data_IF_143967369184
#
_entry.id   IF_143967369184
#
_cell.length_a   1.000
_cell.length_b   1.000
_cell.length_c   1.000
_cell.angle_alpha   90.00
_cell.angle_beta   90.00
_cell.angle_gamma   90.00
#
_symmetry.space_group_name_H-M   'P 1'
#
loop_
_entity.id
_entity.type
_entity.pdbx_description
1 polymer ?
#
# COMPACT_ATOMS: atom_id res chain seq x y z
N UNK A 1 23.88 12.55 9.10
CA UNK A 1 24.35 10.89 7.76
C UNK A 1 24.50 9.78 9.12
N UNK A 2 25.28 9.85 10.39
CA UNK A 2 25.70 8.65 11.28
C UNK A 2 24.27 8.03 11.65
N UNK A 3 23.59 9.03 11.98
CA UNK A 3 22.25 8.58 12.73
C UNK A 3 21.01 7.56 11.87
N UNK A 4 21.20 7.83 10.37
CA UNK A 4 20.95 7.67 9.17
C UNK A 4 21.02 5.87 9.05
N UNK A 5 22.27 5.58 8.84
CA UNK A 5 23.13 4.12 9.17
C UNK A 5 22.99 3.32 10.34
N UNK A 6 22.69 4.05 11.30
CA UNK A 6 22.36 3.53 12.85
C UNK A 6 20.73 2.99 12.32
N UNK A 7 20.09 3.79 12.56
CA UNK A 7 18.66 3.81 12.00
C UNK A 7 18.24 2.10 11.07
N UNK A 8 18.61 2.54 9.68
CA UNK A 8 19.15 1.52 8.96
C UNK A 8 19.43 0.15 9.53
N UNK A 9 20.53 0.16 9.99
CA UNK A 9 21.40 -1.09 10.80
C UNK A 9 20.08 -1.63 12.13
N UNK A 10 19.34 -1.35 12.30
CA UNK A 10 18.41 -1.44 13.38
C UNK A 10 16.98 -1.95 12.54
N UNK A 11 16.97 -1.40 11.69
CA UNK A 11 15.79 -2.12 10.76
C UNK A 11 16.25 -3.54 9.48
N UNK A 12 17.22 -3.29 9.40
CA UNK A 12 18.00 -4.68 8.88
C UNK A 12 18.11 -6.09 10.12
N UNK A 13 18.47 -5.66 11.53
CA UNK A 13 18.61 -6.63 12.67
C UNK A 13 16.66 -6.70 12.71
N UNK A 14 15.98 -6.14 12.65
CA UNK A 14 14.75 -6.80 12.52
C UNK A 14 14.07 -7.53 11.44
N UNK A 15 14.69 -7.62 10.58
CA UNK A 15 14.40 -7.93 9.01
C UNK A 15 15.19 -9.55 9.37
N UNK A 16 16.46 -9.74 9.77
CA UNK A 16 17.18 -11.11 9.87
C UNK A 16 16.33 -11.46 11.05
N UNK A 17 15.69 -10.89 12.25
CA UNK A 17 14.82 -11.17 13.57
C UNK A 17 13.56 -12.17 12.77
N UNK A 18 13.23 -11.93 11.42
CA UNK A 18 12.05 -12.21 11.10
C UNK A 18 12.36 -13.65 10.41
N UNK A 19 11.68 -14.90 10.79
CA UNK A 19 11.72 -16.32 10.32
C UNK A 19 11.68 -16.55 8.90
N UNK A 20 12.63 -17.01 8.39
CA UNK A 20 12.74 -17.67 7.03
C UNK A 20 11.35 -17.47 6.32
N UNK A 21 11.05 -18.77 7.02
CA UNK A 21 9.49 -20.10 6.67
C UNK A 21 8.64 -19.19 6.97
N UNK A 22 8.57 -17.49 6.95
CA UNK A 22 7.01 -17.38 7.97
C UNK A 22 6.94 -15.80 6.53
N UNK A 23 8.06 -15.79 5.70
CA UNK A 23 8.30 -14.21 5.34
C UNK A 23 6.71 -14.10 4.26
N UNK A 24 6.50 -14.94 4.04
CA UNK A 24 5.33 -14.80 3.02
C UNK A 24 4.05 -14.24 3.90
N UNK A 25 4.07 -14.05 4.95
CA UNK A 25 3.14 -13.22 5.75
C UNK A 25 3.12 -11.60 5.49
N UNK A 26 4.46 -11.20 4.70
CA UNK A 26 4.61 -9.85 4.66
C UNK A 26 4.39 -9.83 3.25
N UNK A 27 3.36 -10.35 2.51
CA UNK A 27 3.17 -10.60 1.28
C UNK A 27 1.62 -10.73 1.07
N UNK A 28 1.34 -12.37 2.29
CA UNK A 28 -0.17 -12.60 1.94
C UNK A 28 -0.78 -12.28 2.94
N UNK A 29 -2.13 -10.94 3.41
CA UNK A 29 -3.47 -10.80 3.78
C UNK A 29 -3.37 -11.84 4.92
N UNK A 30 -3.50 -11.68 6.32
CA UNK A 30 -4.21 -12.05 7.39
C UNK A 30 -4.98 -13.03 6.95
N UNK A 31 -5.93 -11.90 6.43
CA UNK A 31 -7.40 -12.60 6.44
C UNK A 31 -7.37 -14.54 5.64
N UNK A 32 -6.71 -14.21 4.78
CA UNK A 32 -6.65 -15.24 3.51
C UNK A 32 -5.52 -16.65 4.06
N UNK A 33 -5.13 -16.47 5.41
CA UNK A 33 -3.65 -17.31 6.06
C UNK A 33 -4.19 -18.79 6.08
N UNK A 34 -6.07 -18.54 6.30
CA UNK A 34 -7.01 -19.87 6.63
C UNK A 34 -7.49 -20.48 5.73
N UNK A 35 -7.45 -19.48 4.52
CA UNK A 35 -8.90 -19.05 3.63
C UNK A 35 -8.02 -19.83 1.97
N UNK A 36 -6.79 -19.68 2.18
CA UNK A 36 -5.59 -19.76 1.50
C UNK A 36 -4.75 -21.26 1.58
N UNK A 37 -4.85 -21.75 2.84
CA UNK A 37 -3.99 -22.26 3.23
C UNK A 37 -2.22 -21.85 3.02
N UNK A 38 -2.12 -20.71 4.09
CA UNK A 38 -0.63 -19.99 4.21
C UNK A 38 -0.89 -19.26 2.52
N UNK A 39 0.54 -19.44 1.84
CA UNK A 39 0.56 -18.36 0.72
C UNK A 39 0.19 -19.34 -0.43
N UNK A 40 -0.04 -20.72 -0.57
CA UNK A 40 -0.14 -21.87 -1.41
C UNK A 40 -1.38 -20.55 -2.33
N UNK A 41 -2.42 -21.03 -2.31
CA UNK A 41 -3.40 -20.54 -3.21
C UNK A 41 -3.17 -18.93 -3.42
N UNK A 42 -2.89 -18.10 -2.04
CA UNK A 42 -2.47 -16.69 -3.00
C UNK A 42 -1.94 -16.18 -4.12
N UNK A 43 -0.42 -17.41 -4.02
CA UNK A 43 0.42 -17.58 -5.37
C UNK A 43 -0.16 -18.13 -6.50
N UNK A 44 -1.14 -19.01 -6.65
CA UNK A 44 -1.90 -19.73 -7.40
C UNK A 44 -2.57 -18.57 -8.39
N UNK A 45 -3.04 -17.96 -7.39
CA UNK A 45 -4.19 -16.24 -8.28
C UNK A 45 -3.85 -15.79 -9.49
N UNK A 46 -2.41 -15.65 -9.84
CA UNK A 46 -1.45 -14.89 -10.87
C UNK A 46 -0.60 -15.94 -11.50
N UNK A 47 -0.75 -16.97 -11.85
CA UNK A 47 -0.26 -18.52 -12.18
C UNK A 47 0.96 -18.87 -11.45
N UNK A 48 0.84 -18.71 -10.00
CA UNK A 48 2.32 -19.35 -9.48
C UNK A 48 3.28 -18.41 -8.93
N UNK A 49 3.07 -17.53 -9.33
CA UNK A 49 4.07 -15.89 -9.30
C UNK A 49 4.00 -14.85 -8.61
N UNK A 50 3.13 -14.78 -8.22
CA UNK A 50 2.49 -13.55 -7.16
C UNK A 50 3.68 -13.56 -5.98
N UNK A 51 3.70 -14.25 -5.32
CA UNK A 51 4.37 -14.69 -4.09
C UNK A 51 5.78 -14.38 -4.54
N UNK A 52 6.34 -14.73 -5.01
CA UNK A 52 7.74 -14.70 -6.08
C UNK A 52 8.11 -13.44 -6.60
N UNK A 53 7.43 -12.84 -7.33
CA UNK A 53 7.28 -11.40 -8.00
C UNK A 53 7.46 -10.12 -6.89
N UNK A 54 6.44 -10.70 -5.92
CA UNK A 54 6.37 -9.60 -4.47
C UNK A 54 7.99 -9.72 -3.74
N UNK A 55 8.34 -11.27 -3.83
CA UNK A 55 9.56 -10.70 -3.04
C UNK A 55 10.59 -10.49 -3.76
N UNK A 56 10.52 -10.68 -5.06
CA UNK A 56 11.59 -9.67 -5.89
C UNK A 56 11.11 -8.55 -6.18
N UNK A 57 10.35 -7.51 -5.91
CA UNK A 57 10.08 -6.30 -5.36
C UNK A 57 10.36 -5.68 -4.02
N UNK A 58 10.44 -6.80 -2.71
CA UNK A 58 11.20 -6.87 -1.76
C UNK A 58 12.18 -7.05 -1.48
N UNK A 59 13.06 -7.55 -2.85
CA UNK A 59 14.74 -7.62 -2.71
C UNK A 59 15.45 -5.86 -2.96
N UNK A 60 14.64 -5.76 -4.02
CA UNK A 60 15.17 -4.06 -4.52
C UNK A 60 14.43 -3.42 -2.94
N UNK A 61 13.76 -2.96 -2.65
CA UNK A 61 13.14 -2.63 -2.02
C UNK A 61 14.27 -2.63 -0.48
N UNK A 62 14.95 -3.44 -0.36
CA UNK A 62 15.48 -3.50 0.55
C UNK A 62 17.42 -3.54 0.29
N UNK A 63 17.28 -3.28 -0.63
CA UNK A 63 18.71 -2.57 -1.23
C UNK A 63 18.87 -0.91 -1.41
N UNK A 64 20.50 -0.56 -1.37
CA UNK A 64 20.51 0.57 -0.82
C UNK A 64 19.70 1.50 -0.37
N UNK A 65 19.23 1.33 0.67
CA UNK A 65 18.62 1.37 2.27
C UNK A 65 18.84 2.85 2.78
N UNK A 66 20.16 3.72 2.50
CA UNK A 66 20.82 5.44 2.33
C UNK A 66 20.20 5.74 1.48
N UNK A 67 19.23 5.26 0.09
CA UNK A 67 19.42 6.39 -0.93
C UNK A 67 17.46 6.36 -0.41
N UNK A 68 17.03 7.88 -0.60
CA UNK A 68 15.82 8.55 -0.61
C UNK A 68 15.23 7.84 -1.59
N UNK A 69 13.80 8.24 -1.28
CA UNK A 69 12.52 7.55 -2.23
C UNK A 69 12.59 8.91 -3.93
N UNK A 70 12.33 8.06 -4.88
CA UNK A 70 12.28 8.72 -6.43
C UNK A 70 11.46 7.96 -6.94
N UNK A 71 10.83 8.36 -7.97
CA UNK A 71 9.92 7.94 -8.95
C UNK A 71 10.99 6.71 -9.63
N UNK A 72 12.08 6.56 -10.33
CA UNK A 72 12.66 5.53 -10.84
C UNK A 72 12.27 4.33 -9.84
N UNK A 73 12.86 4.24 -8.31
CA UNK A 73 12.60 3.31 -7.37
C UNK A 73 11.30 2.66 -7.45
N UNK A 74 10.35 3.57 -7.49
CA UNK A 74 8.93 3.59 -7.22
C UNK A 74 8.30 2.33 -8.68
N UNK A 75 9.14 2.76 -10.19
CA UNK A 75 9.03 1.72 -11.13
C UNK A 75 9.74 0.93 -10.87
N UNK A 76 11.02 0.54 -10.01
CA UNK A 76 11.61 -0.13 -10.29
C UNK A 76 10.97 -1.71 -9.47
N UNK A 77 10.67 -1.37 -7.90
CA UNK A 77 9.99 -2.04 -7.57
C UNK A 77 8.42 -2.21 -7.90
N UNK A 78 7.39 -2.05 -9.01
CA UNK A 78 6.15 -2.30 -9.41
C UNK A 78 6.99 -3.19 -10.69
N UNK A 79 8.39 -2.96 -11.48
CA UNK A 79 8.65 -3.72 -12.24
C UNK A 79 8.85 -5.13 -12.08
N UNK A 80 9.26 -5.06 -10.64
CA UNK A 80 9.94 -6.18 -9.97
C UNK A 80 8.59 -7.44 -9.47
N UNK A 81 7.22 -6.23 -8.81
CA UNK A 81 6.02 -7.03 -8.63
C UNK A 81 5.44 -7.72 -9.44
N UNK A 82 5.85 -7.68 -10.83
CA UNK A 82 4.95 -7.23 -12.17
C UNK A 82 6.04 -8.67 -13.13
N UNK A 83 7.21 -8.65 -12.34
CA UNK A 83 8.19 -9.39 -13.73
C UNK A 83 7.56 -10.84 -13.39
N UNK A 84 7.13 -11.84 -14.19
CA UNK A 84 6.60 -13.11 -14.42
C UNK A 84 5.81 -13.34 -14.17
N UNK A 85 4.92 -12.30 -14.03
CA UNK A 85 3.11 -12.60 -14.39
C UNK A 85 2.60 -12.68 -15.84
N UNK A 86 2.35 -13.61 -16.01
CA UNK A 86 1.72 -13.67 -17.38
C UNK A 86 0.10 -13.69 -17.48
N UNK A 87 -0.02 -12.29 -17.87
CA UNK A 87 -1.29 -12.58 -17.93
C UNK A 87 -1.55 -12.75 -19.40
N UNK A 88 -1.81 -14.14 -19.36
CA UNK A 88 -2.52 -14.65 -20.86
C UNK A 88 -3.78 -14.68 -20.42
N UNK A 89 -4.72 -13.70 -20.59
CA UNK A 89 -6.14 -13.53 -20.95
C UNK A 89 -6.55 -13.47 -22.05
N UNK A 90 -6.97 -14.19 -22.67
CA UNK A 90 -7.18 -14.26 -24.46
C UNK A 90 -8.29 -13.05 -24.40
N UNK A 91 -7.93 -12.39 -25.38
CA UNK A 91 -8.83 -11.02 -25.54
C UNK A 91 -8.57 -9.95 -25.05
N UNK A 92 -7.70 -9.61 -24.00
CA UNK A 92 -7.68 -8.62 -23.15
C UNK A 92 -6.28 -8.21 -23.15
N UNK A 93 -5.88 -7.05 -24.26
CA UNK A 93 -4.37 -6.24 -24.54
C UNK A 93 -4.94 -5.09 -23.31
N UNK A 94 -4.70 -5.48 -22.34
CA UNK A 94 -3.99 -3.81 -21.56
C UNK A 94 -2.60 -3.76 -22.02
N UNK A 95 -2.47 -2.27 -22.10
CA UNK A 95 -0.72 -2.49 -21.77
C UNK A 95 -0.46 -1.60 -20.58
N UNK A 96 -0.18 -3.21 -19.92
CA UNK A 96 -0.08 -3.06 -18.57
C UNK A 96 1.79 -3.60 -18.68
N UNK A 97 2.28 -2.66 -19.29
CA UNK A 97 4.04 -2.60 -19.28
C UNK A 97 4.57 -2.72 -17.54
N UNK A 98 5.04 -3.50 -17.47
CA UNK A 98 5.94 -3.83 -15.73
C UNK A 98 7.08 -1.98 -15.78
N UNK A 99 6.50 -1.46 -14.64
CA UNK A 99 7.36 -0.40 -14.42
C UNK A 99 7.06 0.71 -15.16
N UNK A 100 5.51 0.65 -15.80
CA UNK A 100 5.55 2.09 -16.43
C UNK A 100 4.06 2.21 -16.10
N UNK A 101 3.97 3.49 -15.63
CA UNK A 101 2.96 4.71 -15.62
C UNK A 101 1.62 3.84 -16.24
N UNK A 102 0.02 3.80 -16.13
CA UNK A 102 -0.55 3.96 -16.63
C UNK A 102 -0.89 4.87 -17.93
N UNK A 103 -1.60 4.68 -18.94
CA UNK A 103 -1.94 5.48 -20.50
C UNK A 103 -3.53 5.68 -19.94
N UNK A 104 -4.07 5.15 -19.58
CA UNK A 104 -5.40 5.32 -19.58
C UNK A 104 -6.23 5.46 -17.83
N UNK A 105 -7.56 5.68 -17.86
CA UNK A 105 -8.20 5.82 -16.37
C UNK A 105 -8.20 4.15 -16.09
N UNK A 106 -7.62 4.29 -14.79
CA UNK A 106 -8.03 3.03 -13.39
C UNK A 106 -9.50 3.43 -12.88
N UNK A 107 -9.46 2.35 -11.89
CA UNK A 107 -10.63 1.98 -11.18
C UNK A 107 -10.73 1.25 -10.11
N UNK A 108 -11.23 1.42 -9.04
CA UNK A 108 -11.08 0.22 -8.02
C UNK A 108 -12.35 0.47 -7.02
N UNK A 109 -13.09 -0.66 -6.63
CA UNK A 109 -14.49 -0.58 -5.51
C UNK A 109 -14.02 -0.25 -4.74
N UNK A 110 -14.67 0.21 -3.86
CA UNK A 110 -14.73 1.05 -2.59
C UNK A 110 -15.84 -0.16 -1.68
N UNK A 111 -15.41 -0.61 -0.88
CA UNK A 111 -15.90 -2.04 0.09
C UNK A 111 -15.96 -1.40 1.81
N UNK A 112 -17.03 -2.14 2.50
CA UNK A 112 -16.68 -2.01 3.83
C UNK A 112 -15.37 -2.76 4.40
N UNK A 113 -14.67 -2.76 3.88
CA UNK A 113 -12.94 -3.74 4.41
C UNK A 113 -12.28 -2.86 4.14
N UNK A 114 -12.08 -1.63 3.27
CA UNK A 114 -10.96 -0.92 2.68
C UNK A 114 -11.96 0.70 2.75
N UNK A 115 -12.97 0.99 3.02
CA UNK A 115 -12.99 2.06 3.38
C UNK A 115 -13.73 2.47 4.64
N UNK A 116 -13.75 3.65 5.31
CA UNK A 116 -14.47 4.34 6.39
C UNK A 116 -14.57 5.66 6.35
N UNK A 117 -15.38 6.01 7.23
CA UNK A 117 -16.91 7.40 7.34
C UNK A 117 -15.48 8.53 7.63
N UNK A 118 -14.84 8.18 8.17
CA UNK A 118 -13.30 9.47 8.28
C UNK A 118 -12.42 9.33 7.15
N UNK A 119 -12.05 8.61 6.34
CA UNK A 119 -11.55 8.62 5.05
C UNK A 119 -12.14 8.56 3.96
N UNK A 120 -13.36 8.78 4.51
CA UNK A 120 -13.82 9.39 2.66
C UNK A 120 -14.12 11.19 3.31
N UNK A 121 -14.66 11.25 4.44
CA UNK A 121 -14.61 12.69 5.07
C UNK A 121 -13.19 12.95 4.94
N UNK A 122 -11.87 12.91 5.30
CA UNK A 122 -10.78 13.33 4.82
C UNK A 122 -10.68 13.51 3.02
N UNK A 123 -11.06 12.82 2.33
CA UNK A 123 -11.01 12.70 1.03
C UNK A 123 -12.07 13.36 0.40
N UNK A 124 -12.88 13.54 0.85
CA UNK A 124 -13.56 14.80 0.28
C UNK A 124 -13.31 16.38 0.66
N UNK A 125 -12.46 16.26 1.76
CA UNK A 125 -11.75 17.71 2.50
C UNK A 125 -10.70 18.11 1.41
N UNK A 126 -10.27 16.41 0.98
CA UNK A 126 -8.93 17.44 0.41
C UNK A 126 -9.39 17.83 -1.40
N UNK A 127 -10.49 17.98 -1.72
CA UNK A 127 -11.24 18.97 -2.62
C UNK A 127 -11.33 20.39 -2.34
N UNK A 128 -11.48 20.62 -0.61
CA UNK A 128 -10.93 22.03 -0.82
C UNK A 128 -9.66 23.03 -0.61
N UNK A 129 -8.89 21.82 -0.08
CA UNK A 129 -7.51 22.11 0.66
C UNK A 129 -6.52 22.37 -0.98
N UNK A 130 -7.10 21.73 -2.06
CA UNK A 130 -6.17 21.52 -3.56
C UNK A 130 -5.92 23.14 -4.09
N UNK A 131 -6.91 23.77 -3.48
CA UNK A 131 -6.86 25.64 -3.86
C UNK A 131 -5.75 26.38 -3.36
N UNK A 132 -5.23 25.95 -2.06
CA UNK A 132 -4.01 26.42 -1.51
C UNK A 132 -2.67 26.20 -2.03
N UNK A 133 -2.64 24.97 -2.34
CA UNK A 133 -1.33 24.82 -2.90
C UNK A 133 -0.44 25.34 -4.26
N UNK A 134 -1.58 26.03 -5.09
CA UNK A 134 -1.16 26.72 -6.18
C UNK A 134 -1.36 25.21 -7.26
N UNK A 135 -1.64 24.11 -7.17
CA UNK A 135 -2.33 23.34 -8.14
C UNK A 135 -3.80 23.88 -9.21
N UNK A 136 -3.26 24.08 -10.42
CA UNK A 136 -4.78 24.58 -11.30
C UNK A 136 -5.78 24.14 -10.60
N UNK A 137 -6.85 24.59 -10.65
CA UNK A 137 -8.48 24.04 -10.27
C UNK A 137 -8.74 23.08 -11.22
N UNK A 138 -8.51 22.74 -12.71
CA UNK A 138 -8.94 21.63 -13.58
C UNK A 138 -8.18 20.40 -13.60
N UNK A 139 -6.70 20.44 -12.86
CA UNK A 139 -5.85 19.16 -12.90
C UNK A 139 -6.15 18.92 -11.69
N UNK A 140 -6.62 17.62 -11.14
CA UNK A 140 -7.26 16.66 -10.44
C UNK A 140 -7.74 16.60 -9.35
N UNK A 141 -8.58 16.30 -9.61
CA UNK A 141 -8.96 14.85 -8.51
C UNK A 141 -10.49 14.19 -9.62
N UNK A 142 -10.47 12.88 -8.93
CA UNK A 142 -11.07 11.69 -9.51
C UNK A 142 -12.28 11.24 -9.00
N UNK A 143 -13.81 11.03 -9.85
CA UNK A 143 -14.79 10.76 -9.32
C UNK A 143 -14.89 9.61 -8.16
N UNK A 144 -16.14 9.79 -7.28
CA UNK A 144 -16.60 9.07 -6.75
C UNK A 144 -17.99 8.56 -7.65
N UNK A 145 -17.86 7.49 -8.11
CA UNK A 145 -19.16 7.79 -9.33
C UNK A 145 -19.80 6.04 -8.81
N UNK A 146 -21.74 6.64 -8.61
CA UNK A 146 -22.22 5.58 -8.79
C UNK A 146 -22.95 4.67 -10.05
N UNK A 147 -22.17 3.92 -10.51
CA UNK A 147 -22.14 3.73 -12.23
C UNK A 147 -21.92 1.56 -11.87
N UNK A 148 -23.03 1.46 -12.23
CA UNK A 148 -23.44 0.06 -12.65
C UNK A 148 -25.18 0.20 -12.19
N UNK A 149 -25.90 0.90 -12.20
CA UNK A 149 -27.95 0.30 -12.59
C UNK A 149 -28.21 0.19 -14.03
N UNK A 150 -27.11 0.08 -14.89
CA UNK A 150 -27.92 0.00 -16.07
C UNK A 150 -27.12 -1.07 -17.21
N UNK A 151 -26.56 -1.57 -16.48
CA UNK A 151 -25.69 -3.37 -16.85
C UNK A 151 -27.36 -4.14 -16.93
N UNK A 152 -27.35 -4.66 -18.01
CA UNK A 152 -28.30 -5.80 -18.39
C UNK A 152 -27.72 -6.79 -17.49
N UNK A 153 -28.62 -7.47 -17.13
CA UNK A 153 -28.60 -8.70 -16.05
C UNK A 153 -27.99 -9.53 -16.45
N UNK A 154 -27.09 -9.54 -18.10
CA UNK A 154 -26.66 -10.56 -18.83
C UNK A 154 -24.96 -10.07 -18.69
N UNK A 155 -25.32 -8.75 -18.70
CA UNK A 155 -23.62 -8.07 -18.47
C UNK A 155 -23.15 -8.09 -17.35
N UNK A 156 -24.43 -7.71 -16.79
CA UNK A 156 -23.81 -7.74 -15.14
C UNK A 156 -23.26 -9.01 -14.58
N UNK A 157 -23.85 -10.23 -14.82
CA UNK A 157 -23.60 -11.69 -14.68
C UNK A 157 -21.93 -11.75 -15.30
N UNK A 158 -21.62 -11.69 -16.81
CA UNK A 158 -20.52 -11.58 -17.33
C UNK A 158 -19.42 -10.80 -16.97
N UNK A 159 -19.87 -9.93 -16.67
CA UNK A 159 -18.82 -8.84 -15.28
C UNK A 159 -18.48 -9.45 -14.11
N UNK A 160 -19.49 -9.97 -13.59
CA UNK A 160 -19.05 -10.39 -11.88
C UNK A 160 -18.78 -12.28 -11.96
N UNK A 161 -18.65 -12.65 -13.20
CA UNK A 161 -17.67 -13.97 -13.58
C UNK A 161 -16.23 -13.26 -13.46
N UNK A 162 -15.91 -12.74 -14.58
CA UNK A 162 -14.72 -12.02 -14.56
C UNK A 162 -14.01 -11.74 -13.64
N UNK A 163 -15.24 -11.11 -12.59
CA UNK A 163 -14.36 -10.59 -11.11
C UNK A 163 -13.92 -11.29 -10.24
N UNK A 164 -14.69 -12.94 -10.60
CA UNK A 164 -14.11 -14.15 -9.59
C UNK A 164 -13.36 -15.25 -10.21
N UNK A 165 -12.34 -14.75 -11.38
CA UNK A 165 -11.46 -15.58 -11.71
C UNK A 165 -11.03 -14.86 -13.37
N UNK A 166 -11.49 -13.98 -13.53
CA UNK A 166 -9.79 -13.26 -14.62
C UNK A 166 -10.46 -11.93 -14.90
N UNK A 167 -9.60 -11.06 -14.63
CA UNK A 167 -9.38 -9.84 -15.44
C UNK A 167 -9.76 -9.99 -17.27
N UNK A 168 -11.08 -10.09 -17.14
CA UNK A 168 -11.65 -9.85 -18.44
C UNK A 168 -12.08 -8.44 -18.74
N UNK A 169 -10.71 -7.71 -19.60
CA UNK A 169 -11.55 -6.59 -19.66
C UNK A 169 -12.60 -6.19 -20.31
N UNK A 170 -13.06 -5.50 -20.15
CA UNK A 170 -14.17 -4.59 -20.67
C UNK A 170 -13.19 -3.52 -21.57
N UNK A 171 -13.15 -3.67 -23.10
CA UNK A 171 -13.19 -2.49 -23.67
C UNK A 171 -13.21 -1.58 -23.28
N UNK A 172 -13.00 -0.06 -23.20
CA UNK A 172 -14.06 1.27 -23.09
C UNK A 172 -14.65 1.21 -24.46
N UNK A 173 -16.04 1.07 -24.27
CA UNK A 173 -17.49 1.35 -24.83
C UNK A 173 -17.97 2.07 -24.07
N UNK A 174 -17.81 3.33 -23.25
CA UNK A 174 -18.21 4.65 -22.63
C UNK A 174 -18.69 5.13 -23.15
N UNK A 175 -19.61 4.51 -23.88
CA UNK A 175 -20.63 5.60 -24.48
C UNK A 175 -22.00 5.67 -22.92
N UNK A 176 -22.24 6.08 -22.46
CA UNK A 176 -23.41 6.58 -21.58
C UNK A 176 -22.95 6.25 -20.05
N UNK A 177 -21.77 7.08 -19.62
CA UNK A 177 -21.23 7.47 -18.30
C UNK A 177 -22.40 8.35 -17.98
N UNK A 178 -23.72 8.45 -17.12
CA UNK A 178 -24.64 9.33 -16.59
C UNK A 178 -23.78 10.04 -15.47
N UNK A 179 -23.10 11.06 -16.25
CA UNK A 179 -22.34 11.79 -15.31
C UNK A 179 -22.92 13.03 -14.37
N UNK A 180 -24.36 12.64 -14.21
CA UNK A 180 -25.14 13.19 -13.30
C UNK A 180 -24.97 13.09 -12.03
N UNK A 181 -23.94 11.88 -11.31
CA UNK A 181 -24.37 11.01 -10.23
C UNK A 181 -22.72 10.99 -9.77
N UNK A 182 -22.01 11.53 -10.26
CA UNK A 182 -20.58 11.57 -10.19
C UNK A 182 -20.15 12.69 -9.47
N UNK A 183 -19.43 12.71 -8.08
CA UNK A 183 -19.19 14.00 -7.15
C UNK A 183 -18.38 14.95 -8.29
N UNK A 184 -17.70 14.63 -9.20
CA UNK A 184 -16.65 15.26 -9.95
C UNK A 184 -17.04 16.25 -10.80
N UNK A 185 -17.73 16.10 -11.62
CA UNK A 185 -18.71 17.19 -12.55
C UNK A 185 -19.14 18.46 -11.62
N UNK A 186 -18.97 18.30 -10.17
CA UNK A 186 -19.45 19.60 -9.50
C UNK A 186 -18.84 19.70 -8.34
N UNK A 187 -18.31 21.01 -7.42
CA UNK A 187 -17.30 21.31 -6.29
C UNK A 187 -18.26 20.14 -5.27
N UNK A 188 -17.58 19.59 -4.62
CA UNK A 188 -18.05 18.69 -3.30
C UNK A 188 -19.38 19.95 -3.17
N UNK A 189 -18.62 21.00 -2.55
CA UNK A 189 -19.55 22.41 -2.14
C UNK A 189 -20.81 22.53 -2.77
N UNK A 190 -20.70 21.97 -4.01
CA UNK A 190 -22.27 22.20 -4.74
C UNK A 190 -22.93 20.79 -4.43
N UNK A 191 -22.23 19.94 -4.73
CA UNK A 191 -22.93 18.36 -4.33
C UNK A 191 -23.44 18.73 -2.74
N UNK A 192 -23.11 18.69 -1.81
CA UNK A 192 -23.31 19.15 -0.34
C UNK A 192 -24.67 20.01 -0.49
N UNK A 193 -24.67 21.32 -1.73
CA UNK A 193 -25.82 22.10 -1.99
C UNK A 193 -26.78 21.43 -2.40
N UNK A 194 -26.29 20.95 -3.26
CA UNK A 194 -27.84 20.12 -4.44
C UNK A 194 -28.80 19.10 -3.36
N UNK A 195 -28.11 18.34 -2.43
CA UNK A 195 -28.60 17.66 -2.00
C UNK A 195 -28.47 17.64 -0.34
N UNK A 196 -28.45 18.69 -0.47
CA UNK A 196 -29.19 19.13 1.37
C UNK A 196 -27.77 18.86 2.45
N UNK A 197 -26.79 18.41 2.51
CA UNK A 197 -25.54 18.10 3.00
C UNK A 197 -25.08 19.17 4.03
N UNK A 198 -24.85 19.40 4.90
CA UNK A 198 -24.29 20.28 5.73
C UNK A 198 -23.06 20.66 6.11
N UNK A 199 -22.40 19.43 5.88
CA UNK A 199 -20.96 19.26 6.12
C UNK A 199 -20.42 17.80 5.59
N UNK A 200 -18.98 17.96 5.54
CA UNK A 200 -18.56 16.88 4.37
C UNK A 200 -18.72 15.59 5.47
N UNK A 201 -18.67 15.91 6.89
CA UNK A 201 -18.92 14.32 7.51
C UNK A 201 -20.50 13.57 7.26
N UNK A 202 -21.67 14.86 6.90
CA UNK A 202 -22.69 14.01 5.93
C UNK A 202 -22.90 13.37 4.81
N UNK A 203 -21.81 14.28 4.13
CA UNK A 203 -21.78 13.35 2.91
C UNK A 203 -20.74 12.14 2.85
N UNK A 204 -19.94 12.16 3.80
CA UNK A 204 -18.79 10.87 3.81
C UNK A 204 -19.96 9.62 4.61
N UNK A 205 -21.06 10.05 5.74
CA UNK A 205 -21.75 8.88 5.91
C UNK A 205 -22.71 8.71 4.96
N UNK A 206 -23.45 9.38 3.90
CA UNK A 206 -23.97 9.27 2.83
C UNK A 206 -23.30 8.01 2.05
N UNK A 207 -22.23 8.03 1.58
CA UNK A 207 -21.84 7.51 0.59
C UNK A 207 -21.08 6.03 1.42
N UNK A 208 -20.50 6.08 2.79
CA UNK A 208 -20.33 4.91 3.27
C UNK A 208 -21.63 3.94 3.64
N UNK A 209 -22.58 4.62 3.95
CA UNK A 209 -24.19 3.78 3.76
C UNK A 209 -24.11 3.34 2.52
N UNK A 210 -24.23 3.81 1.40
CA UNK A 210 -24.36 3.08 0.44
C UNK A 210 -23.13 2.29 0.08
N UNK A 211 -21.96 1.64 0.45
CA UNK A 211 -21.05 0.81 0.73
C UNK A 211 -21.99 -0.11 1.52
N UNK A 212 -21.96 0.26 2.35
CA UNK A 212 -22.99 -0.92 3.75
C UNK A 212 -24.29 -1.26 2.86
N UNK A 213 -24.99 -0.79 2.12
CA UNK A 213 -25.94 -1.41 1.21
C UNK A 213 -25.86 -1.65 0.19
N UNK A 214 -24.34 -2.36 -0.44
CA UNK A 214 -24.26 -3.10 -1.16
C UNK A 214 -23.85 -2.25 -2.45
N UNK A 215 -24.46 -1.09 -2.40
CA UNK A 215 -24.22 -0.43 -3.98
C UNK A 215 -22.81 -0.43 -4.07
N UNK A 216 -22.72 -0.31 -5.93
CA UNK A 216 -21.40 -0.66 -6.39
C UNK A 216 -20.92 0.50 -6.24
N UNK A 217 -20.14 1.34 -5.55
CA UNK A 217 -19.06 2.44 -5.56
C UNK A 217 -17.55 2.28 -6.27
N UNK A 218 -17.69 2.90 -6.76
CA UNK A 218 -16.05 3.17 -7.59
C UNK A 218 -15.09 4.50 -7.27
N UNK A 219 -14.06 4.46 -6.97
CA UNK A 219 -12.67 5.66 -6.69
C UNK A 219 -12.22 5.47 -8.45
N UNK A 220 -12.56 6.54 -9.13
CA UNK A 220 -11.27 6.53 -10.57
C UNK A 220 -10.08 6.94 -9.79
N UNK A 221 -8.94 6.84 -10.13
CA UNK A 221 -7.68 7.84 -9.43
C UNK A 221 -7.51 8.60 -10.92
N UNK A 222 -6.33 9.86 -10.42
CA UNK A 222 -5.87 11.20 -11.23
C UNK A 222 -5.80 10.52 -12.69
N UNK A 223 -6.34 11.26 -13.92
CA UNK A 223 -5.70 11.47 -14.97
C UNK A 223 -4.33 11.25 -15.00
N UNK A 224 -4.04 9.94 -16.35
CA UNK A 224 -2.47 9.90 -16.51
C UNK A 224 -1.27 10.67 -16.66
N UNK A 225 -1.55 12.01 -17.32
CA UNK A 225 -0.87 12.66 -17.55
C UNK A 225 -0.16 13.81 -16.52
N UNK A 226 -0.54 13.53 -15.47
CA UNK A 226 0.25 14.29 -14.62
C UNK A 226 0.81 12.67 -13.33
N UNK A 227 0.46 11.53 -13.52
CA UNK A 227 0.65 10.87 -12.50
C UNK A 227 2.61 10.54 -12.34
N UNK A 228 3.11 11.38 -12.98
CA UNK A 228 5.01 11.51 -12.83
C UNK A 228 4.94 12.52 -12.30
N UNK A 229 4.28 13.84 -12.29
CA UNK A 229 4.26 14.65 -11.15
C UNK A 229 3.61 14.57 -9.97
N UNK A 230 2.84 13.77 -10.30
CA UNK A 230 2.42 13.19 -8.64
C UNK A 230 3.22 12.59 -7.84
N UNK A 231 3.66 11.46 -8.31
CA UNK A 231 4.36 10.77 -7.83
C UNK A 231 5.87 11.41 -7.52
N UNK A 232 6.55 12.22 -8.25
CA UNK A 232 7.90 12.68 -8.03
C UNK A 232 7.71 13.78 -6.53
N UNK A 233 6.33 14.67 -6.95
CA UNK A 233 5.78 15.99 -5.76
C UNK A 233 5.81 15.07 -4.48
N UNK A 234 4.98 13.77 -4.28
CA UNK A 234 4.99 13.12 -2.90
C UNK A 234 6.12 12.35 -2.39
N UNK A 235 7.06 12.16 -3.75
CA UNK A 235 8.31 11.83 -3.31
C UNK A 235 9.69 12.53 -2.54
N UNK A 236 9.47 13.60 -3.17
CA UNK A 236 9.98 15.12 -2.58
C UNK A 236 9.59 15.39 -1.09
N UNK A 237 8.52 15.38 -1.04
CA UNK A 237 7.51 15.79 0.00
C UNK A 237 8.05 14.93 1.20
N UNK A 238 7.48 13.37 0.98
CA UNK A 238 8.26 12.12 1.76
C UNK A 238 9.30 12.52 2.67
N UNK A 239 10.77 12.42 1.52
CA UNK A 239 12.14 12.88 1.93
C UNK A 239 12.27 13.79 2.29
N UNK A 240 12.03 14.95 2.73
CA UNK A 240 11.84 16.41 3.26
C UNK A 240 10.66 16.23 4.59
N UNK A 241 9.90 15.70 4.85
CA UNK A 241 8.77 15.58 6.00
C UNK A 241 9.56 14.18 7.24
N UNK A 242 10.38 13.21 6.42
CA UNK A 242 10.81 12.42 7.09
C UNK A 242 11.99 12.72 7.69
N UNK A 243 13.03 13.59 7.02
CA UNK A 243 13.87 14.22 7.48
C UNK A 243 14.13 14.87 8.48
N UNK A 244 13.04 15.85 9.15
CA UNK A 244 12.20 16.83 9.75
C UNK A 244 11.79 15.38 10.95
N UNK A 245 10.99 15.02 10.67
CA UNK A 245 10.37 14.56 11.65
C UNK A 245 11.35 13.89 13.00
N UNK A 246 10.95 14.42 14.10
CA UNK A 246 11.46 14.57 15.77
C UNK A 246 10.87 13.20 16.36
N UNK A 247 10.28 12.48 16.13
CA UNK A 247 9.82 11.09 17.16
C UNK A 247 9.35 10.17 16.30
N UNK A 248 8.97 9.14 16.63
CA UNK A 248 8.88 7.56 16.14
C UNK A 248 7.53 7.88 15.18
N UNK A 249 6.46 8.31 16.40
CA UNK A 249 5.04 9.04 16.04
C UNK A 249 4.98 9.06 14.96
N UNK A 250 5.27 10.43 14.84
CA UNK A 250 5.48 11.62 13.69
C UNK A 250 5.87 10.39 12.54
N UNK A 251 7.01 10.35 12.45
CA UNK A 251 7.67 9.21 11.44
C UNK A 251 6.82 8.13 11.43
N UNK A 252 6.30 7.60 12.10
CA UNK A 252 5.12 6.55 11.66
C UNK A 252 3.85 6.58 10.69
N UNK A 253 3.63 8.44 11.62
CA UNK A 253 2.44 9.18 10.67
C UNK A 253 2.26 9.11 9.25
N UNK A 254 4.07 10.20 8.94
CA UNK A 254 4.25 10.37 8.06
C UNK A 254 4.80 9.14 6.80
N UNK A 255 4.86 8.57 7.31
CA UNK A 255 5.11 7.20 6.45
C UNK A 255 3.64 6.30 5.94
N UNK A 256 2.81 6.56 6.97
CA UNK A 256 1.22 6.12 7.03
C UNK A 256 0.48 6.94 5.27
N UNK A 257 0.68 8.00 5.37
CA UNK A 257 0.13 8.96 4.93
C UNK A 257 0.74 9.00 3.69
N UNK A 258 2.26 9.26 3.55
CA UNK A 258 2.34 8.90 1.94
C UNK A 258 2.34 7.61 1.53
N UNK A 259 2.58 6.69 1.81
CA UNK A 259 1.87 4.93 1.22
C UNK A 259 0.26 5.54 0.81
N UNK A 260 -0.26 5.44 1.52
CA UNK A 260 -1.75 6.46 1.36
C UNK A 260 -2.32 7.64 -0.41
N UNK A 261 -1.15 8.05 0.06
CA UNK A 261 -1.15 8.83 -1.43
C UNK A 261 -0.25 8.44 -2.31
N UNK A 262 0.77 7.67 -2.54
CA UNK A 262 1.03 6.76 -3.51
C UNK A 262 0.19 5.46 -4.13
N UNK A 263 -0.97 5.41 -3.03
CA UNK A 263 -1.80 4.18 -3.26
C UNK A 263 -2.71 5.22 -4.31
N UNK A 264 -2.95 6.43 -3.75
CA UNK A 264 -4.68 6.74 -3.88
C UNK A 264 -3.94 7.11 -5.70
N UNK A 265 -2.86 8.40 -6.03
CA UNK A 265 -2.75 7.83 -7.54
C UNK A 265 -2.83 7.15 -8.35
N UNK A 266 -2.69 5.73 -7.77
CA UNK A 266 -3.29 4.66 -8.39
C UNK A 266 -2.40 4.60 -9.94
N UNK A 267 -0.94 4.70 -9.59
CA UNK A 267 -0.05 5.13 -11.34
C UNK A 267 -0.14 3.81 -12.03
N UNK A 268 -0.06 2.63 -11.67
CA UNK A 268 -0.46 1.29 -12.62
C UNK A 268 -1.30 0.91 -12.65
N UNK A 269 -1.54 -0.08 -13.61
CA UNK A 269 -2.88 -0.32 -13.88
C UNK A 269 -3.35 -1.66 -12.76
N UNK A 270 -2.31 -2.61 -12.28
CA UNK A 270 -2.12 -3.31 -11.30
C UNK A 270 -0.98 -2.85 -10.41
N UNK A 271 -0.87 -3.99 -9.14
CA UNK A 271 0.25 -4.06 -8.10
C UNK A 271 0.62 -3.03 -7.39
N UNK A 272 -0.31 -1.67 -7.22
CA UNK A 272 -0.23 -0.75 -6.63
C UNK A 272 0.48 -0.96 -4.67
N UNK A 273 -0.73 -1.93 -4.39
CA UNK A 273 -0.88 -2.26 -2.98
C UNK A 273 0.68 -3.35 -2.83
N UNK A 274 0.89 -3.89 -3.80
CA UNK A 274 2.10 -4.65 -3.39
C UNK A 274 3.34 -3.83 -4.16
N UNK A 275 3.27 -2.68 -4.28
CA UNK A 275 4.61 -1.87 -4.84
C UNK A 275 4.82 -0.92 -3.48
N UNK A 276 3.39 -0.04 -3.07
CA UNK A 276 3.57 0.45 -2.28
C UNK A 276 3.50 0.33 -0.48
N UNK A 277 2.48 -0.62 -0.62
CA UNK A 277 1.81 -0.93 1.12
C UNK A 277 3.72 -2.23 0.91
N UNK A 278 3.69 -3.17 0.38
CA UNK A 278 4.22 -4.56 0.43
C UNK A 278 6.03 -4.03 0.38
N UNK A 279 6.16 -3.02 -0.21
CA UNK A 279 7.21 -2.98 -1.28
C UNK A 279 8.05 -1.55 0.22
N UNK A 280 7.38 -0.44 -1.05
CA UNK A 280 7.91 0.91 -0.17
C UNK A 280 7.74 1.17 1.16
N UNK A 281 6.67 0.84 1.58
CA UNK A 281 6.37 1.66 2.91
C UNK A 281 7.44 -0.04 3.90
N UNK A 282 7.54 -1.01 4.02
CA UNK A 282 8.61 -1.31 4.02
C UNK A 282 10.50 -1.29 3.93
N UNK A 283 10.58 -0.93 3.21
CA UNK A 283 11.87 -0.07 3.22
C UNK A 283 11.55 1.22 3.55
N UNK A 284 10.48 2.19 3.84
CA UNK A 284 10.46 3.61 4.64
C UNK A 284 10.84 3.01 6.20
N UNK A 285 10.02 2.34 6.56
CA UNK A 285 10.47 1.59 7.93
C UNK A 285 11.48 0.86 8.25
N UNK A 286 12.23 -0.07 7.50
CA UNK A 286 13.26 0.03 7.63
C UNK A 286 14.72 0.98 7.78
N UNK A 287 14.50 1.85 6.85
CA UNK A 287 15.52 3.23 6.54
C UNK A 287 15.09 3.72 7.86
N UNK A 288 14.22 4.08 8.84
CA UNK A 288 13.91 4.75 9.61
C UNK A 288 13.81 3.68 11.14
N UNK A 289 14.55 2.61 10.68
CA UNK A 289 14.84 1.52 12.19
C UNK A 289 13.75 1.00 13.00
N UNK A 290 12.58 0.74 12.35
CA UNK A 290 11.43 -0.19 12.38
C UNK A 290 11.33 -1.27 12.05
N UNK A 291 10.29 -2.47 12.66
CA UNK A 291 10.12 -3.52 11.92
C UNK A 291 9.60 -3.58 10.83
N UNK A 292 9.51 -4.35 9.29
CA UNK A 292 8.85 -4.30 8.61
C UNK A 292 7.13 -4.78 9.52
N UNK A 293 5.96 -4.31 8.24
CA UNK A 293 4.64 -4.77 8.81
C UNK A 293 3.78 -5.73 8.17
N UNK A 294 3.33 -6.84 9.54
CA UNK A 294 3.05 -7.61 8.70
C UNK A 294 1.16 -7.45 8.99
N UNK A 295 -0.25 -7.40 7.80
CA UNK A 295 -0.83 -6.83 8.30
C UNK A 295 -1.78 -7.75 7.77
N UNK A 296 -3.14 -7.65 8.99
CA UNK A 296 -4.19 -8.59 8.30
C UNK A 296 -5.06 -8.20 7.04
N UNK A 297 -4.95 -7.25 6.47
CA UNK A 297 -5.49 -6.49 5.52
C UNK A 297 -4.80 -5.49 4.89
N UNK A 298 -3.75 -5.33 3.79
CA UNK A 298 -3.20 -4.25 3.95
C UNK A 298 -4.05 -2.98 3.07
N UNK A 299 -5.54 -3.09 2.04
CA UNK A 299 -6.52 -2.81 1.82
C UNK A 299 -6.86 -1.58 2.59
N UNK A 300 -7.00 -1.53 3.94
CA UNK A 300 -6.66 -0.29 4.94
C UNK A 300 -6.24 1.04 3.87
N UNK A 301 -5.10 0.94 3.25
CA UNK A 301 -4.05 2.19 2.66
C UNK A 301 -5.39 2.78 1.41
N UNK A 302 -6.50 2.09 1.21
CA UNK A 302 -7.41 3.02 0.44
C UNK A 302 -8.41 4.13 0.88
N UNK A 303 -8.98 3.48 1.51
CA UNK A 303 -10.23 4.78 2.50
C UNK A 303 -9.95 4.50 3.96
N UNK A 304 -9.06 3.97 4.59
CA UNK A 304 -8.97 4.95 5.80
C UNK A 304 -8.62 5.84 5.78
N UNK A 305 -9.03 6.74 7.33
CA UNK A 305 -8.29 8.23 7.88
C UNK A 305 -6.95 7.89 8.09
N UNK A 306 -6.65 8.89 8.48
CA UNK A 306 -4.97 9.07 8.67
C UNK A 306 -4.49 8.45 9.83
N UNK A 307 -5.23 9.04 10.91
CA UNK A 307 -5.16 8.49 12.55
C UNK A 307 -5.18 7.27 12.22
N UNK A 308 -6.48 6.43 11.16
CA UNK A 308 -6.86 5.25 11.66
C UNK A 308 -5.40 4.49 10.99
N UNK A 309 -4.83 5.28 10.11
CA UNK A 309 -3.81 4.27 9.33
C UNK A 309 -2.51 4.18 10.05
N UNK A 310 -2.29 5.16 11.23
CA UNK A 310 -1.17 5.43 12.24
C UNK A 310 -1.12 4.14 12.69
N UNK A 311 -2.76 3.72 13.60
CA UNK A 311 -3.14 2.61 14.38
C UNK A 311 -3.41 1.12 13.62
N UNK A 312 -3.67 1.60 12.29
CA UNK A 312 -3.07 0.23 11.87
C UNK A 312 -2.10 -0.24 11.39
N UNK A 313 -1.03 0.49 10.95
CA UNK A 313 0.44 0.50 11.22
C UNK A 313 0.92 -0.10 12.32
N UNK A 314 0.64 0.46 13.23
CA UNK A 314 1.04 -0.46 14.60
C UNK A 314 0.78 -1.13 15.08
N UNK A 315 0.06 -1.71 14.52
CA UNK A 315 -1.01 -2.85 15.13
C UNK A 315 0.34 -3.83 13.90
N UNK A 316 0.34 -3.83 12.85
CA UNK A 316 1.13 -4.64 11.81
C UNK A 316 2.01 -4.67 11.90
N UNK A 317 3.09 -3.77 12.81
CA UNK A 317 4.18 -3.62 13.59
C UNK A 317 4.34 -4.72 14.97
N UNK A 318 3.07 -4.59 15.31
CA UNK A 318 3.30 -5.67 16.90
C UNK A 318 3.06 -6.80 16.09
N UNK A 319 2.40 -7.34 14.81
CA UNK A 319 2.53 -8.89 14.65
C UNK A 319 3.55 -9.25 13.99
N UNK A 320 4.43 -8.39 13.31
CA UNK A 320 5.56 -8.56 12.98
C UNK A 320 6.43 -9.19 14.37
N UNK A 321 5.96 -8.21 15.48
CA UNK A 321 7.17 -8.53 16.62
C UNK A 321 7.07 -9.92 17.46
N UNK A 322 5.60 -10.21 17.45
CA UNK A 322 4.27 -11.35 17.73
C UNK A 322 5.79 -12.81 17.14
N UNK A 323 5.34 -12.69 15.41
CA UNK A 323 6.43 -13.68 14.97
C UNK A 323 8.07 -13.60 15.19
N UNK A 324 8.81 -12.30 15.34
CA UNK A 324 10.24 -12.75 15.53
C UNK A 324 10.11 -13.20 17.54
N UNK A 325 9.31 -13.14 18.04
CA UNK A 325 9.36 -13.27 19.43
C UNK A 325 8.82 -15.06 19.64
N UNK A 326 8.70 -15.37 18.27
CA UNK A 326 8.56 -17.42 17.88
C UNK A 326 7.13 -17.35 18.06
N UNK A 327 6.34 -16.75 18.02
CA UNK A 327 4.91 -17.01 18.00
C UNK A 327 4.04 -17.61 16.36
N UNK A 328 3.80 -19.15 16.78
CA UNK A 328 4.05 -20.05 15.75
C UNK A 328 2.29 -19.53 15.07
N UNK A 329 1.16 -19.29 16.03
CA UNK A 329 -0.15 -18.67 15.10
C UNK A 329 -0.09 -17.23 15.30
N UNK A 330 -0.35 -16.97 13.90
CA UNK A 330 -0.45 -15.63 13.38
C UNK A 330 -2.02 -15.88 12.58
N UNK A 331 -3.18 -15.23 12.94
CA UNK A 331 -4.32 -14.83 12.20
C UNK A 331 -4.95 -15.75 12.60
N UNK A 332 -4.54 -17.12 13.10
CA UNK A 332 -5.35 -18.54 13.42
C UNK A 332 -4.80 -19.41 12.61
N UNK A 333 -3.89 -18.90 12.24
CA UNK A 333 -2.58 -20.05 10.73
C UNK A 333 -1.48 -20.21 11.85
N UNK A 334 -1.04 -21.44 11.55
CA UNK A 334 0.20 -21.62 11.78
C UNK A 334 1.50 -22.22 10.39
N UNK A 335 2.26 -21.99 10.19
CA UNK A 335 3.36 -22.72 8.92
C UNK A 335 3.07 -23.86 9.05
N UNK A 336 3.24 -24.24 10.48
CA UNK A 336 3.43 -25.83 10.18
C UNK A 336 2.26 -26.40 9.63
N UNK A 337 1.00 -25.84 8.72
CA UNK A 337 0.09 -26.13 8.64
C UNK A 337 0.02 -26.63 7.28
N UNK A 338 0.98 -25.51 6.53
CA UNK A 338 1.46 -25.53 5.18
C UNK A 338 1.97 -26.99 4.84
N UNK A 339 1.97 -27.83 3.57
CA UNK A 339 2.43 -29.12 3.35
C UNK A 339 4.00 -28.57 3.31
N UNK A 340 4.71 -29.82 3.56
CA UNK A 340 6.46 -29.98 3.81
C UNK A 340 6.51 -29.34 2.63
N UNK A 341 6.47 -30.14 1.57
CA UNK A 341 6.68 -29.73 0.03
C UNK A 341 6.68 -28.42 -0.44
N UNK A 342 5.66 -27.79 0.22
CA UNK A 342 5.30 -26.57 -0.37
C UNK A 342 6.33 -25.29 0.79
N UNK A 343 6.64 -25.86 1.89
CA UNK A 343 7.42 -25.00 2.75
C UNK A 343 8.59 -25.22 2.10
N UNK A 344 9.39 -26.43 1.57
CA UNK A 344 10.48 -26.23 0.81
C UNK A 344 10.67 -25.20 -0.68
N UNK A 345 9.55 -24.81 -1.54
CA UNK A 345 9.14 -24.66 -2.36
C UNK A 345 9.74 -23.33 -2.24
N UNK A 346 9.21 -22.83 -1.30
CA UNK A 346 9.04 -21.41 0.05
C UNK A 346 10.52 -21.26 0.08
N UNK A 347 11.11 -21.90 0.54
CA UNK A 347 12.42 -21.60 1.12
C UNK A 347 13.24 -21.34 -0.09
N UNK A 348 13.49 -22.02 -1.43
CA UNK A 348 14.25 -22.14 -2.41
C UNK A 348 13.83 -20.58 -2.99
N UNK A 349 12.04 -20.26 -3.08
CA UNK A 349 12.43 -18.68 -3.49
C UNK A 349 12.73 -17.24 -2.81
N UNK A 350 12.77 -17.53 -1.66
CA UNK A 350 13.45 -17.09 -0.25
C UNK A 350 15.18 -16.75 -0.22
N UNK A 351 15.79 -16.90 -1.36
CA UNK A 351 16.99 -16.99 -0.97
C UNK A 351 17.70 -15.78 -1.55
N UNK A 352 17.07 -15.02 -2.67
CA UNK A 352 17.50 -14.56 -3.26
C UNK A 352 17.37 -12.96 -1.75
N UNK A 353 16.10 -12.74 -1.38
CA UNK A 353 16.12 -11.71 -0.56
C UNK A 353 16.97 -11.58 0.59
N UNK A 354 17.33 -13.09 0.95
CA UNK A 354 17.95 -13.24 2.20
C UNK A 354 19.47 -13.04 1.92
N UNK A 355 19.61 -13.20 0.99
CA UNK A 355 21.13 -12.95 0.41
C UNK A 355 21.28 -11.51 0.59
N UNK A 356 20.19 -10.40 -0.16
CA UNK A 356 20.04 -8.53 -0.64
C UNK A 356 19.99 -8.11 0.86
N UNK A 357 19.32 -8.90 1.95
CA UNK A 357 19.44 -8.09 3.55
C UNK A 357 20.53 -8.25 3.81
N UNK A 358 21.33 -9.71 3.67
CA UNK A 358 22.86 -9.87 4.51
C UNK A 358 24.01 -9.22 3.74
N UNK A 359 23.83 -8.78 1.90
CA UNK A 359 24.74 -7.75 1.47
C UNK A 359 24.42 -6.69 2.24
N UNK A 360 23.07 -6.01 2.46
CA UNK A 360 23.11 -4.38 2.41
C UNK A 360 23.15 -4.22 3.93
N UNK A 361 23.19 -5.43 4.83
CA UNK A 361 24.15 -5.45 6.17
C UNK A 361 25.37 -4.86 6.08
N UNK A 362 25.86 -5.73 5.44
CA UNK A 362 27.42 -5.92 5.25
C UNK A 362 28.01 -4.49 4.66
N UNK A 363 27.03 -3.54 3.60
CA UNK A 363 27.54 -2.46 3.53
C UNK A 363 27.16 -0.91 3.87
N UNK A 364 26.10 -1.63 5.08
CA UNK A 364 25.71 -0.66 6.44
C UNK A 364 27.04 -0.66 7.53
N UNK A 365 27.40 -1.65 8.18
CA UNK A 365 28.38 -2.07 8.53
C UNK A 365 29.87 -1.09 8.35
N UNK A 366 30.10 -1.70 6.94
CA UNK A 366 30.90 -1.29 6.38
C UNK A 366 31.24 0.77 6.74
N UNK A 367 29.95 1.11 6.35
CA UNK A 367 29.88 2.19 6.48
C UNK A 367 30.17 2.92 8.20
N UNK A 368 29.32 2.17 8.84
CA UNK A 368 29.35 2.32 10.03
C UNK A 368 30.66 2.31 10.73
N UNK A 369 31.55 1.21 10.33
CA UNK A 369 33.11 1.01 11.47
C UNK A 369 33.89 2.04 10.53
N UNK A 370 33.70 2.37 9.63
CA UNK A 370 34.59 3.91 9.13
C UNK A 370 34.17 4.77 9.55
N UNK A 371 32.84 5.15 10.09
CA UNK A 371 32.48 6.50 11.00
C UNK A 371 33.34 6.20 12.34
N UNK A 372 32.95 5.10 13.03
CA UNK A 372 33.39 5.21 14.08
C UNK A 372 33.56 3.18 14.71
N UNK A 373 34.99 3.35 15.16
CA UNK A 373 35.64 1.72 14.96
C UNK A 373 35.26 1.16 16.11
N UNK A 374 34.33 1.89 17.18
CA UNK A 374 34.47 1.62 19.03
C UNK A 374 33.35 1.18 19.43
N UNK A 375 32.25 0.80 18.51
CA UNK A 375 31.18 0.53 18.95
C UNK A 375 30.54 -1.08 19.10
N UNK A 376 29.96 -1.81 19.97
CA UNK A 376 30.19 -3.51 19.73
C UNK A 376 28.43 -2.98 19.52
N UNK A 377 27.56 -3.33 18.11
CA UNK A 377 26.69 -3.24 17.52
C UNK A 377 25.71 -4.76 17.83
N UNK A 378 25.97 -5.64 19.04
CA UNK A 378 25.98 -7.09 19.44
C UNK A 378 24.39 -7.23 20.24
N UNK A 379 23.92 -6.22 20.87
CA UNK A 379 22.59 -5.81 21.99
C UNK A 379 21.65 -5.75 21.16
N UNK A 380 20.37 -7.02 21.76
CA UNK A 380 19.33 -7.01 21.62
C UNK A 380 18.12 -5.60 21.07
N UNK A 381 17.51 -5.87 20.47
CA UNK A 381 16.66 -4.47 19.73
C UNK A 381 14.91 -4.91 20.53
N UNK A 382 14.75 -3.41 21.72
CA UNK A 382 13.30 -3.69 22.17
C UNK A 382 12.70 -2.65 20.85
N UNK A 383 11.40 -2.96 20.84
CA UNK A 383 10.35 -1.78 20.65
C UNK A 383 10.27 -0.55 21.19
N UNK A 384 10.43 0.65 20.86
CA UNK A 384 9.57 1.51 21.45
C UNK A 384 8.47 1.52 22.68
N UNK A 385 8.44 1.47 23.62
CA UNK A 385 7.58 1.02 25.27
C UNK A 385 6.23 1.72 24.80
N UNK A 386 5.08 1.83 24.81
CA UNK A 386 3.99 1.77 24.85
C UNK A 386 3.72 3.29 25.91
N UNK A 387 4.47 3.83 26.28
CA UNK A 387 4.19 4.96 27.22
C UNK A 387 4.56 6.06 26.45
N UNK A 388 5.05 6.42 25.40
CA UNK A 388 4.77 7.14 24.39
C UNK A 388 4.05 7.43 22.85
N UNK A 389 2.90 6.72 23.22
CA UNK A 389 1.57 6.53 22.11
C UNK A 389 0.49 7.74 22.67
N UNK A 390 0.68 8.55 23.83
CA UNK A 390 -0.31 9.03 24.12
C UNK A 390 -0.53 10.47 23.02
N UNK A 391 0.44 11.05 22.34
CA UNK A 391 0.12 12.27 21.94
C UNK A 391 0.51 12.25 20.42
N UNK A 392 -0.67 11.84 19.66
CA UNK A 392 -0.70 11.58 18.25
C UNK A 392 -1.86 12.68 17.54
N UNK A 393 -2.28 13.66 18.00
CA UNK A 393 -3.07 14.45 17.28
C UNK A 393 -3.05 15.67 17.91
N UNK A 394 -2.46 16.53 17.55
CA UNK A 394 -2.66 17.75 17.18
C UNK A 394 -1.97 18.55 15.65
N UNK A 395 -0.79 17.74 14.82
CA UNK A 395 0.00 18.55 14.22
C UNK A 395 -0.01 18.29 12.79
N UNK A 396 -1.23 17.89 12.37
CA UNK A 396 -1.73 16.94 10.86
C UNK A 396 -3.04 17.52 10.27
N UNK A 397 -3.94 18.21 11.09
CA UNK A 397 -4.50 19.13 10.75
C UNK A 397 -4.62 20.93 10.33
N UNK A 398 -3.36 21.03 10.33
CA UNK A 398 -3.07 22.70 10.08
C UNK A 398 -2.27 22.79 8.71
N UNK A 399 -2.12 22.01 7.64
CA UNK A 399 -1.58 21.65 6.68
C UNK A 399 -2.30 22.02 5.24
#
# INVERSE_FOLDING_TARGET
MHLKYQNIFKGIQYLKLYPREELWRLIVDGRLHKIENGWKKYDQREYASDVQSTLNGLEIAFTDLDKDITPALILSLHKACKTNLQFNIPGLILNDEPGVFRDGTGSFGLTEENTTVEGLEEYFDSFTLEKEYGFDEKIYSPPINNECHNLSPEKQFQRNMAWRGSSIGTTSIIEGVNYQTAVNAMNVEEYKKERGFTTTHELALYWYKKIQQGERITYQPPAPCIIGIQIEALSTSYNEKIASASCDNEKLAIMAWHTKQFNFVHPFWDANIRTFVICLLNRMLVQQGFPVATYYSPHVFDFFGADQLSSKLMEALKVTQSIIDGQKEIFGFKNSDIEISQRHKFHDITENITSAIANERSRIIQHLDNSQPSLNYSKPLLLPSEENQSTIVANFSNH
#
